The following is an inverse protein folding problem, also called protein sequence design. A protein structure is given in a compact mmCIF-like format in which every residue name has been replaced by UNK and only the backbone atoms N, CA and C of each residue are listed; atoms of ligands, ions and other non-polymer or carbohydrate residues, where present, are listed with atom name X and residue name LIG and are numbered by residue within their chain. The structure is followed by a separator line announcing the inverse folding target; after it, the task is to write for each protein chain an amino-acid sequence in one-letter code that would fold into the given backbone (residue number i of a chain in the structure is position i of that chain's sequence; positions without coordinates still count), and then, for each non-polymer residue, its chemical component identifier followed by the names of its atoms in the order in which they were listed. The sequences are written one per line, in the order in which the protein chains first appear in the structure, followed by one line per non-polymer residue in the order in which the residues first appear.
data_IF_237723140013
#
_entry.id   IF_237723140013
#
_cell.length_a   1.000
_cell.length_b   1.000
_cell.length_c   1.000
_cell.angle_alpha   90.00
_cell.angle_beta   90.00
_cell.angle_gamma   90.00
#
_symmetry.space_group_name_H-M   'P 1'
#
loop_
_entity.id
_entity.type
_entity.pdbx_description
1 polymer ?
#
# COMPACT_ATOMS: atom_id res chain seq x y z
N UNK A 1 16.37 5.60 -4.44
CA UNK A 1 16.11 7.40 -3.46
C UNK A 1 14.45 6.58 -3.04
N UNK A 2 14.28 7.25 -1.87
CA UNK A 2 13.81 7.22 -0.60
C UNK A 2 12.90 8.32 -1.43
N UNK A 3 11.55 7.99 -2.25
CA UNK A 3 10.33 8.98 -2.43
C UNK A 3 9.43 9.15 -1.13
N UNK A 4 9.16 10.51 -0.37
CA UNK A 4 7.63 10.36 0.86
C UNK A 4 6.76 10.09 -0.29
N UNK A 5 5.88 9.48 -0.29
CA UNK A 5 4.67 9.25 -0.86
C UNK A 5 3.32 8.93 0.06
N UNK A 6 2.28 9.49 -0.50
CA UNK A 6 1.08 10.23 0.36
C UNK A 6 0.32 8.76 0.40
N UNK A 7 -0.54 7.97 0.86
CA UNK A 7 -1.40 6.83 1.26
C UNK A 7 -2.31 7.25 1.49
N UNK A 8 -3.77 7.21 1.31
CA UNK A 8 -5.10 7.34 1.90
C UNK A 8 -5.53 5.57 2.36
N UNK A 9 -5.78 5.56 4.19
CA UNK A 9 -5.99 4.51 3.96
C UNK A 9 -7.55 4.49 5.08
N UNK A 10 -8.67 4.22 4.30
CA UNK A 10 -10.28 3.90 5.14
C UNK A 10 -9.83 3.08 6.27
N UNK A 11 -10.74 3.37 7.31
CA UNK A 11 -10.86 2.22 8.65
C UNK A 11 -12.67 2.28 8.69
N UNK A 12 -13.42 1.06 8.56
CA UNK A 12 -14.26 0.46 9.50
C UNK A 12 -14.51 1.20 10.57
N UNK A 13 -15.97 1.30 10.68
CA UNK A 13 -16.16 1.29 12.33
C UNK A 13 -15.31 1.04 13.13
N UNK A 14 -15.14 -0.16 13.28
CA UNK A 14 -14.91 -1.79 14.06
C UNK A 14 -13.65 -1.32 14.21
N UNK A 15 -12.67 -0.96 13.14
CA UNK A 15 -11.18 -0.65 13.27
C UNK A 15 -10.82 0.92 13.94
N UNK A 16 -12.14 2.13 13.75
CA UNK A 16 -11.74 3.07 14.12
C UNK A 16 -12.28 2.83 15.92
N UNK A 17 -12.94 2.17 16.27
CA UNK A 17 -13.82 1.94 17.92
C UNK A 17 -12.13 1.02 18.67
N UNK A 18 -11.61 0.17 17.97
CA UNK A 18 -9.92 -0.08 18.32
C UNK A 18 -9.00 0.27 18.17
N UNK A 19 -8.75 1.69 17.35
CA UNK A 19 -7.61 2.53 17.26
C UNK A 19 -8.22 3.60 18.63
N UNK A 20 -9.32 4.04 19.09
CA UNK A 20 -9.62 4.57 19.86
C UNK A 20 -9.55 4.08 21.22
N UNK A 21 -9.89 2.76 21.27
CA UNK A 21 -9.14 2.30 22.47
C UNK A 21 -7.51 2.32 23.04
N UNK A 22 -7.19 1.62 21.93
CA UNK A 22 -5.54 1.91 22.06
C UNK A 22 -4.85 3.12 22.19
N UNK A 23 -5.35 4.50 21.65
CA UNK A 23 -5.09 5.95 22.22
C UNK A 23 -5.77 6.15 23.58
N UNK A 24 -6.94 5.91 23.85
CA UNK A 24 -7.14 6.13 25.18
C UNK A 24 -6.27 5.21 26.14
N UNK A 25 -6.28 3.71 26.25
CA UNK A 25 -5.48 2.68 26.91
C UNK A 25 -3.91 3.03 27.22
N UNK A 26 -3.74 3.86 25.79
CA UNK A 26 -2.17 4.26 25.28
C UNK A 26 -1.11 3.15 25.44
N UNK A 27 -2.24 2.10 25.31
CA UNK A 27 -1.15 0.58 24.45
C UNK A 27 -0.22 0.43 23.18
N UNK A 28 1.02 0.61 23.79
CA UNK A 28 1.60 0.44 22.70
C UNK A 28 1.89 -0.67 21.90
N UNK A 29 1.81 -1.69 22.64
CA UNK A 29 1.88 -3.37 21.67
C UNK A 29 0.51 -3.58 20.89
N UNK A 30 -0.88 -2.94 21.29
CA UNK A 30 -1.72 -3.11 20.82
C UNK A 30 -1.68 -1.98 19.71
N UNK A 31 -1.14 -1.07 19.38
CA UNK A 31 -0.72 -0.14 18.77
C UNK A 31 -0.08 -0.37 17.60
N UNK A 32 1.44 -1.08 18.02
CA UNK A 32 2.00 -1.86 16.53
C UNK A 32 1.38 -2.90 15.85
N UNK A 33 0.95 -3.50 16.78
CA UNK A 33 0.34 -4.85 15.82
C UNK A 33 -1.07 -4.02 14.72
N UNK A 34 -1.95 -3.01 15.53
CA UNK A 34 -3.24 -2.10 14.37
C UNK A 34 -2.29 -1.80 13.35
N UNK A 35 -1.02 -1.74 13.52
CA UNK A 35 0.12 -0.44 12.66
C UNK A 35 0.01 -1.12 11.38
N UNK A 36 0.15 -2.57 12.10
CA UNK A 36 0.93 -3.46 11.09
C UNK A 36 -0.36 -3.97 10.58
N UNK A 37 -1.35 -4.57 10.75
CA UNK A 37 -2.21 -4.98 10.05
C UNK A 37 -3.09 -4.38 9.48
N UNK A 38 -3.74 -3.18 10.00
CA UNK A 38 -4.50 -2.22 9.51
C UNK A 38 -4.04 -1.31 8.28
N UNK A 39 -2.99 -1.16 8.82
CA UNK A 39 -2.13 0.23 7.55
C UNK A 39 -0.64 -0.06 7.02
N UNK A 40 0.21 -0.93 7.29
CA UNK A 40 1.04 -1.96 6.83
C UNK A 40 0.71 -2.88 5.53
N UNK A 41 -0.42 -4.05 5.83
CA UNK A 41 -0.62 -4.63 5.23
C UNK A 41 -1.36 -4.15 4.18
N UNK A 42 -2.60 -3.76 4.23
CA UNK A 42 -3.42 -2.45 3.41
C UNK A 42 -2.48 -1.96 2.45
N UNK A 43 -1.66 -1.12 2.29
CA UNK A 43 -0.28 -0.06 1.60
C UNK A 43 -0.02 -1.39 0.60
N UNK A 44 0.60 -2.27 1.18
CA UNK A 44 1.03 -3.45 0.60
C UNK A 44 0.75 -4.03 -0.69
N UNK A 45 -0.67 -4.55 -0.04
CA UNK A 45 -1.72 -4.98 -1.37
C UNK A 45 -1.95 -3.83 -2.07
N UNK A 46 -2.35 -2.77 -1.75
CA UNK A 46 -2.55 -1.69 -2.40
C UNK A 46 -1.35 -1.51 -3.93
N UNK A 47 -0.14 -1.94 -3.50
CA UNK A 47 0.88 -0.97 -4.19
C UNK A 47 1.37 -3.27 -5.03
N UNK A 48 0.70 -3.75 -4.70
CA UNK A 48 0.92 -5.34 -5.49
C UNK A 48 -0.02 -5.24 -6.62
N UNK A 49 -1.64 -4.49 -6.05
CA UNK A 49 -2.23 -5.03 -7.39
C UNK A 49 -1.57 -3.86 -8.33
N UNK A 50 -1.32 -2.53 -8.63
CA UNK A 50 -0.67 -1.58 -9.38
C UNK A 50 0.90 -2.35 -10.21
N UNK A 51 1.14 -3.34 -9.47
CA UNK A 51 3.02 -3.47 -9.83
C UNK A 51 2.41 -4.34 -11.44
N UNK A 52 1.40 -5.60 -10.87
CA UNK A 52 1.16 -6.41 -11.95
C UNK A 52 -0.02 -5.75 -13.05
N UNK A 53 -0.77 -4.36 -12.84
CA UNK A 53 -1.29 -3.50 -14.21
C UNK A 53 -0.15 -3.10 -14.77
N UNK A 54 0.66 -2.55 -14.37
CA UNK A 54 1.81 -2.10 -15.06
C UNK A 54 3.41 -2.81 -15.86
N UNK A 55 3.12 -4.54 -15.05
CA UNK A 55 3.91 -5.28 -16.21
C UNK A 55 2.60 -5.85 -17.51
N UNK A 56 1.71 -5.90 -17.00
CA UNK A 56 0.39 -6.64 -17.54
C UNK A 56 0.39 -5.55 -18.81
N UNK A 57 0.61 -4.46 -18.63
CA UNK A 57 0.00 -3.15 -19.91
C UNK A 57 0.96 -2.89 -20.14
N UNK A 58 2.62 -3.27 -19.64
CA UNK A 58 3.61 -3.05 -20.63
C UNK A 58 3.81 -4.38 -21.55
N UNK A 59 3.84 -4.26 -23.02
CA UNK A 59 4.68 -5.06 -23.83
C UNK A 59 5.90 -4.71 -24.37
N UNK A 60 6.97 -5.06 -23.11
CA UNK A 60 8.22 -4.51 -23.53
C UNK A 60 8.38 -4.71 -25.46
N UNK A 61 8.17 -5.86 -25.84
CA UNK A 61 8.53 -6.08 -27.32
C UNK A 61 8.15 -5.15 -28.05
N UNK A 62 7.04 -4.36 -27.78
CA UNK A 62 6.65 -3.44 -28.80
C UNK A 62 7.63 -2.13 -28.82
N UNK A 63 8.35 -1.79 -28.05
CA UNK A 63 9.23 -0.52 -27.53
C UNK A 63 10.51 -1.03 -27.80
N UNK A 64 11.11 -2.45 -27.73
CA UNK A 64 12.00 -2.76 -28.87
C UNK A 64 12.25 -3.04 -30.03
N UNK A 65 10.91 -2.79 -30.68
CA UNK A 65 11.34 -3.16 -32.43
C UNK A 65 10.90 -1.75 -32.43
N UNK A 66 10.75 -0.70 -31.97
CA UNK A 66 9.92 1.20 -32.65
C UNK A 66 11.51 1.23 -32.67
N UNK A 67 12.38 0.93 -31.64
CA UNK A 67 13.73 1.31 -31.31
C UNK A 67 15.03 0.53 -32.44
N UNK A 68 14.41 -0.49 -33.07
CA UNK A 68 15.22 -0.64 -34.31
C UNK A 68 14.81 -0.43 -35.66
N UNK A 69 14.08 0.32 -35.80
CA UNK A 69 13.44 1.30 -37.20
C UNK A 69 13.69 3.12 -36.73
N UNK A 70 15.30 2.98 -36.75
CA UNK A 70 15.85 4.32 -37.03
C UNK A 70 17.66 4.39 -37.21
#
# INVERSE_FOLDING_TARGET
MLEIRKTAVSFDERELMNLERIITDSDEEEAFLFLKKCLYDRILHSQQGRLKSHLDSANPVEGFKQSNIT
#
